data_IF_607703522858
#
_entry.id   IF_607703522858
#
_cell.length_a   1.000
_cell.length_b   1.000
_cell.length_c   1.000
_cell.angle_alpha   90.00
_cell.angle_beta   90.00
_cell.angle_gamma   90.00
#
_symmetry.space_group_name_H-M   'P 1'
#
loop_
_entity.id
_entity.type
_entity.pdbx_description
1 polymer ?
#
# COMPACT_ATOMS: atom_id res chain seq x y z
N UNK A 1 -9.30 18.26 26.22
CA UNK A 1 -8.05 18.86 25.90
C UNK A 1 -7.42 18.34 24.74
N UNK A 2 -7.63 18.93 23.46
CA UNK A 2 -6.86 18.03 22.34
C UNK A 2 -5.29 18.80 22.15
N UNK A 3 -4.47 17.56 22.17
CA UNK A 3 -3.00 17.52 21.94
C UNK A 3 -2.64 17.45 20.35
N UNK A 4 -2.76 18.54 19.55
CA UNK A 4 -2.32 18.83 18.17
C UNK A 4 -0.98 18.30 17.74
N UNK A 5 -0.38 17.12 17.37
CA UNK A 5 1.21 17.12 17.17
C UNK A 5 1.12 17.55 15.45
N UNK A 6 2.28 18.24 15.30
CA UNK A 6 2.55 18.54 13.75
C UNK A 6 3.50 17.36 13.40
N UNK A 7 3.63 16.96 12.40
CA UNK A 7 4.40 15.94 11.72
C UNK A 7 4.76 16.92 10.48
N UNK A 8 5.71 17.09 10.40
CA UNK A 8 6.74 17.86 8.71
C UNK A 8 6.72 16.69 8.11
N UNK A 9 5.69 16.23 7.09
CA UNK A 9 6.40 16.49 6.05
C UNK A 9 4.39 16.13 5.02
N UNK A 10 4.00 16.70 4.07
CA UNK A 10 3.05 17.35 3.34
C UNK A 10 1.99 16.17 3.30
N UNK A 11 1.73 15.11 3.98
CA UNK A 11 0.43 14.54 3.94
C UNK A 11 -0.89 15.18 5.28
N UNK A 12 -1.72 15.67 4.99
CA UNK A 12 -2.54 16.11 5.34
C UNK A 12 -3.74 15.26 6.08
N UNK A 13 -3.39 14.63 7.50
CA UNK A 13 -4.53 13.87 8.01
C UNK A 13 -5.56 14.58 8.48
N UNK A 14 -6.65 14.38 7.86
CA UNK A 14 -7.99 14.48 8.92
C UNK A 14 -8.05 13.54 9.73
N UNK A 15 -8.37 14.01 11.24
CA UNK A 15 -9.18 13.38 12.39
C UNK A 15 -10.80 13.51 12.59
N UNK A 16 -11.66 12.92 12.23
CA UNK A 16 -12.48 12.93 12.95
C UNK A 16 -13.03 11.55 13.83
N UNK A 17 -12.89 12.45 14.76
CA UNK A 17 -13.87 12.03 16.09
C UNK A 17 -14.87 11.63 16.33
N UNK A 18 -15.48 10.28 16.19
CA UNK A 18 -16.76 9.54 16.32
C UNK A 18 -16.81 8.97 17.31
N UNK A 19 -17.37 8.46 18.42
CA UNK A 19 -17.42 8.25 19.85
C UNK A 19 -17.75 6.62 19.21
N UNK A 20 -16.35 5.82 19.68
CA UNK A 20 -15.85 4.68 19.61
C UNK A 20 -15.32 4.57 18.16
N UNK A 21 -14.31 5.05 17.95
CA UNK A 21 -13.36 4.03 17.10
C UNK A 21 -12.77 5.52 16.23
N UNK A 22 -11.56 5.55 16.29
CA UNK A 22 -10.55 6.05 15.60
C UNK A 22 -10.42 5.82 13.93
N UNK A 23 -11.75 6.16 13.44
CA UNK A 23 -11.11 6.03 11.40
C UNK A 23 -10.01 6.51 10.97
N UNK A 24 -8.94 5.85 10.75
CA UNK A 24 -8.20 6.51 9.67
C UNK A 24 -8.77 6.28 8.18
N UNK A 25 -9.00 7.43 7.90
CA UNK A 25 -9.15 7.79 6.28
C UNK A 25 -8.17 7.85 5.37
N UNK A 26 -7.31 6.27 4.68
CA UNK A 26 -6.52 6.38 3.78
C UNK A 26 -6.70 7.22 2.63
N UNK A 27 -5.92 8.27 2.29
CA UNK A 27 -6.01 9.07 0.94
C UNK A 27 -5.05 8.34 0.05
N UNK A 28 -5.52 8.13 -0.92
CA UNK A 28 -4.82 7.21 -2.04
C UNK A 28 -4.15 8.66 -3.13
N UNK A 29 -3.14 8.33 -3.04
CA UNK A 29 -2.12 9.48 -3.90
C UNK A 29 -2.41 9.29 -4.88
N UNK A 30 -2.21 10.64 -6.17
CA UNK A 30 -2.45 10.16 -7.14
C UNK A 30 -1.33 9.61 -7.94
N UNK A 31 -1.52 8.67 -9.01
CA UNK A 31 -0.25 7.38 -9.54
C UNK A 31 -0.02 6.44 -8.38
N UNK A 32 -1.19 6.34 -7.66
CA UNK A 32 -0.73 4.80 -6.38
C UNK A 32 -0.62 3.58 -7.66
N UNK A 33 -1.39 4.00 -8.47
CA UNK A 33 -1.88 2.52 -8.91
C UNK A 33 -0.76 1.95 -9.75
N UNK A 34 -0.24 2.88 -10.64
CA UNK A 34 0.97 3.06 -11.47
C UNK A 34 0.31 3.41 -12.62
N UNK A 35 -1.11 3.50 -12.77
CA UNK A 35 -1.42 4.33 -14.48
C UNK A 35 -1.57 5.82 -14.43
N UNK A 36 -1.27 6.53 -15.38
CA UNK A 36 -1.07 7.59 -15.91
C UNK A 36 -1.15 7.99 -17.16
N UNK A 37 -2.12 9.40 -17.42
CA UNK A 37 -2.56 9.58 -18.54
C UNK A 37 -1.12 10.04 -19.59
N UNK A 38 0.14 10.35 -19.45
CA UNK A 38 0.88 10.36 -19.89
C UNK A 38 2.50 10.20 -19.30
N UNK A 39 3.47 10.29 -20.17
CA UNK A 39 4.72 9.94 -19.83
C UNK A 39 5.40 11.13 -18.49
N UNK A 40 4.98 12.36 -18.40
CA UNK A 40 5.11 13.74 -18.32
C UNK A 40 4.19 13.18 -16.46
N UNK A 41 3.27 12.37 -16.76
CA UNK A 41 2.73 12.36 -15.45
C UNK A 41 3.24 11.27 -14.99
N UNK A 42 3.88 9.96 -15.16
CA UNK A 42 4.27 9.22 -14.57
C UNK A 42 5.01 9.26 -13.37
N UNK A 43 4.49 8.13 -12.42
CA UNK A 43 5.14 8.17 -10.70
C UNK A 43 6.24 8.49 -10.61
N UNK A 44 7.11 8.39 -9.89
CA UNK A 44 8.90 7.94 -9.46
C UNK A 44 8.45 6.54 -9.17
N UNK A 45 9.27 5.49 -9.92
CA UNK A 45 9.23 4.18 -9.08
C UNK A 45 10.65 3.89 -7.82
N UNK A 46 9.72 3.32 -7.07
CA UNK A 46 10.63 3.05 -5.59
C UNK A 46 11.88 2.92 -5.91
N UNK A 47 13.47 2.99 -5.22
CA UNK A 47 14.33 2.25 -5.85
C UNK A 47 14.48 0.49 -4.80
N UNK A 48 13.91 -0.40 -6.20
CA UNK A 48 13.89 -1.73 -5.45
C UNK A 48 15.32 -2.30 -5.46
N UNK A 49 16.40 -1.54 -5.82
CA UNK A 49 17.71 -2.35 -4.78
C UNK A 49 18.04 -1.83 -3.44
N UNK A 50 17.17 -0.64 -3.16
CA UNK A 50 17.66 -0.24 -1.43
C UNK A 50 16.18 -1.03 -1.03
N UNK A 51 15.36 -1.26 -1.41
CA UNK A 51 13.84 -1.63 -0.73
C UNK A 51 14.52 -3.72 -0.15
N UNK A 52 15.18 -4.25 -1.18
CA UNK A 52 15.85 -5.38 -1.75
C UNK A 52 16.40 -5.98 0.18
N UNK A 53 17.95 -4.58 -0.39
CA UNK A 53 19.08 -4.40 0.94
C UNK A 53 18.31 -4.48 2.35
N UNK A 54 17.33 -3.16 2.61
CA UNK A 54 16.93 -3.22 3.45
C UNK A 54 16.22 -4.51 4.22
N UNK A 55 15.46 -5.24 3.44
CA UNK A 55 14.93 -6.44 3.67
C UNK A 55 16.20 -7.82 4.15
N UNK A 56 16.90 -7.63 3.29
CA UNK A 56 18.02 -8.23 3.58
C UNK A 56 18.86 -8.01 5.37
N UNK A 57 18.88 -6.60 5.53
CA UNK A 57 19.49 -6.63 6.79
C UNK A 57 18.32 -6.57 7.81
N UNK A 58 17.20 -6.61 7.67
CA UNK A 58 16.64 -6.43 8.94
C UNK A 58 16.23 -7.59 9.46
N UNK A 59 15.53 -8.83 8.41
CA UNK A 59 15.68 -10.16 8.71
C UNK A 59 16.90 -10.86 8.51
N UNK A 60 18.21 -10.72 8.43
CA UNK A 60 19.40 -10.88 8.70
C UNK A 60 19.77 -10.75 10.37
N UNK A 61 19.26 -9.34 11.05
CA UNK A 61 19.12 -8.72 12.46
C UNK A 61 18.18 -10.30 13.04
N UNK A 62 17.22 -10.44 12.95
CA UNK A 62 16.36 -10.95 13.53
C UNK A 62 16.36 -12.47 12.94
N UNK A 63 17.34 -13.29 12.60
CA UNK A 63 17.42 -14.63 13.21
C UNK A 63 16.97 -15.41 11.54
N UNK A 64 16.36 -14.41 10.69
CA UNK A 64 14.87 -14.80 9.58
C UNK A 64 16.41 -15.50 8.30
N UNK A 65 15.31 -15.39 6.98
CA UNK A 65 15.37 -16.22 6.13
C UNK A 65 14.85 -15.06 4.75
N UNK A 66 15.58 -14.68 3.79
CA UNK A 66 14.77 -14.56 2.73
C UNK A 66 14.85 -15.52 1.61
N UNK A 67 13.59 -15.86 1.52
CA UNK A 67 13.31 -17.24 0.75
C UNK A 67 12.85 -16.96 -0.72
N UNK A 68 12.55 -15.95 -1.43
CA UNK A 68 12.18 -15.40 -2.75
C UNK A 68 12.23 -13.70 -2.54
N UNK A 69 12.84 -13.48 -3.35
CA UNK A 69 12.25 -12.10 -4.49
C UNK A 69 11.51 -12.42 -5.53
N UNK A 70 10.41 -11.60 -5.60
CA UNK A 70 10.21 -11.47 -7.34
C UNK A 70 10.65 -10.46 -7.83
N UNK A 71 11.73 -10.96 -9.12
CA UNK A 71 12.29 -9.58 -10.22
C UNK A 71 10.56 -9.53 -10.62
N UNK A 72 10.67 -8.00 -10.27
CA UNK A 72 9.76 -7.34 -11.00
C UNK A 72 8.77 -8.15 -12.17
N UNK A 73 7.27 -8.25 -11.57
CA UNK A 73 6.45 -8.35 -12.45
C UNK A 73 5.82 -7.79 -12.74
N UNK A 74 5.77 -7.43 -14.18
CA UNK A 74 5.18 -6.46 -15.19
C UNK A 74 3.48 -6.07 -14.67
N UNK A 75 3.32 -7.00 -13.94
CA UNK A 75 1.67 -7.08 -14.15
C UNK A 75 1.27 -6.81 -12.72
N UNK A 76 2.48 -6.29 -11.73
CA UNK A 76 2.07 -5.98 -10.65
C UNK A 76 2.29 -4.31 -10.14
N UNK A 77 2.21 -3.55 -9.65
CA UNK A 77 2.09 -2.50 -8.77
C UNK A 77 2.47 -2.36 -7.75
N UNK A 78 3.80 -3.50 -7.03
CA UNK A 78 3.98 -3.33 -5.92
C UNK A 78 5.57 -4.41 -5.95
N UNK A 79 6.45 -4.40 -5.18
CA UNK A 79 7.40 -5.07 -5.13
C UNK A 79 7.41 -6.59 -3.91
N UNK A 80 7.76 -7.51 -4.36
CA UNK A 80 7.90 -8.55 -2.94
C UNK A 80 8.65 -8.98 -2.48
N UNK A 81 8.86 -9.22 -1.17
CA UNK A 81 9.95 -10.12 -0.62
C UNK A 81 8.93 -11.07 0.30
N UNK A 82 9.27 -12.24 -0.35
CA UNK A 82 8.90 -13.56 0.77
C UNK A 82 10.31 -13.97 1.98
N UNK A 83 9.90 -14.14 2.98
CA UNK A 83 10.81 -14.32 4.11
C UNK A 83 10.35 -15.04 4.89
N UNK A 84 11.09 -16.00 5.77
CA UNK A 84 11.08 -16.61 6.96
C UNK A 84 11.36 -16.18 8.06
N UNK A 85 10.34 -15.82 8.86
CA UNK A 85 10.77 -15.33 10.28
C UNK A 85 9.68 -15.60 11.36
N UNK A 86 10.48 -16.01 12.43
CA UNK A 86 9.83 -16.63 13.54
C UNK A 86 9.04 -18.17 13.67
N UNK A 87 9.69 -18.81 12.51
CA UNK A 87 8.84 -19.58 12.01
C UNK A 87 8.03 -19.94 11.34
N UNK A 88 7.76 -18.46 10.55
CA UNK A 88 6.43 -18.59 9.78
C UNK A 88 6.86 -17.43 8.34
N UNK A 89 6.31 -17.88 7.33
CA UNK A 89 6.24 -17.56 6.08
C UNK A 89 5.88 -16.20 5.58
N UNK A 90 6.18 -14.87 5.74
CA UNK A 90 5.43 -13.88 5.34
C UNK A 90 5.76 -13.23 4.20
N UNK A 91 5.06 -12.32 3.38
CA UNK A 91 5.32 -11.07 2.69
C UNK A 91 5.24 -10.48 2.74
N UNK A 92 6.57 -9.09 2.24
CA UNK A 92 6.80 -7.87 2.76
C UNK A 92 6.50 -7.04 1.24
N UNK A 93 5.15 -6.37 1.46
CA UNK A 93 4.91 -6.10 -0.03
C UNK A 93 5.40 -4.24 0.04
N UNK A 94 5.99 -3.64 -1.15
CA UNK A 94 6.24 -1.84 -1.31
C UNK A 94 5.80 -2.12 -2.47
N UNK A 95 5.12 -0.62 -2.24
CA UNK A 95 3.92 -0.25 -3.09
C UNK A 95 5.28 0.55 -4.12
N UNK A 96 5.31 0.32 -5.76
CA UNK A 96 6.65 0.44 -6.84
C UNK A 96 6.79 2.08 -6.77
N UNK A 97 5.67 2.90 -6.27
CA UNK A 97 5.44 4.37 -6.18
C UNK A 97 5.82 4.75 -5.31
N UNK A 98 4.96 4.16 -4.01
CA UNK A 98 4.98 5.06 -2.92
C UNK A 98 5.24 4.18 -1.56
N UNK A 99 6.53 5.13 -0.36
CA UNK A 99 6.86 4.25 0.67
C UNK A 99 5.44 3.34 1.35
N UNK A 100 4.69 3.03 0.95
CA UNK A 100 3.33 2.17 1.22
C UNK A 100 4.35 0.69 1.70
N UNK A 101 4.28 0.12 2.62
CA UNK A 101 4.62 -0.95 3.02
C UNK A 101 3.56 -1.91 3.51
N UNK A 102 3.26 -3.49 3.13
CA UNK A 102 2.35 -3.83 3.80
C UNK A 102 2.94 -5.45 4.01
N UNK A 103 2.48 -6.17 4.92
CA UNK A 103 2.69 -7.29 5.03
C UNK A 103 1.70 -8.28 5.05
N UNK A 104 1.80 -9.57 4.17
CA UNK A 104 1.00 -10.05 3.97
C UNK A 104 1.17 -11.92 4.18
N UNK A 105 0.24 -12.72 4.74
CA UNK A 105 0.06 -14.05 4.92
C UNK A 105 0.52 -14.78 3.54
N UNK A 106 -0.21 -14.85 2.28
CA UNK A 106 -0.03 -14.99 1.37
C UNK A 106 -0.71 -13.87 0.05
N UNK A 107 -0.42 -14.29 -0.86
CA UNK A 107 0.12 -13.59 -2.62
C UNK A 107 -0.29 -14.25 -3.35
N UNK A 108 -1.52 -13.86 -3.93
CA UNK A 108 -1.99 -15.09 -5.29
C UNK A 108 -2.80 -13.86 -5.86
N UNK A 109 -2.98 -14.03 -7.47
CA UNK A 109 -3.16 -13.23 -8.51
C UNK A 109 -4.72 -12.82 -8.30
N UNK A 110 -4.65 -11.08 -7.77
CA UNK A 110 -6.14 -10.57 -7.47
C UNK A 110 -6.66 -10.99 -5.91
N UNK A 111 -6.21 -11.45 -5.21
CA UNK A 111 -5.51 -11.80 -3.94
C UNK A 111 -5.13 -11.90 -2.85
N UNK A 112 -4.40 -10.93 -1.78
CA UNK A 112 -4.04 -10.54 -0.92
C UNK A 112 -4.62 -10.84 0.55
N UNK A 113 -3.93 -11.46 1.33
CA UNK A 113 -4.63 -11.57 2.74
C UNK A 113 -3.04 -10.66 3.98
N UNK A 114 -3.90 -9.96 3.70
CA UNK A 114 -2.86 -8.55 4.53
C UNK A 114 -2.98 -9.04 5.96
N UNK A 115 -1.93 -8.94 6.87
CA UNK A 115 -1.69 -9.05 8.26
C UNK A 115 -1.04 -7.72 9.06
N UNK A 116 -1.43 -7.99 9.78
CA UNK A 116 -0.59 -7.03 11.27
C UNK A 116 0.84 -7.54 11.74
N UNK A 117 1.57 -7.18 11.46
CA UNK A 117 2.47 -8.06 12.09
C UNK A 117 3.56 -6.80 13.16
N UNK A 118 3.45 -6.39 14.47
CA UNK A 118 4.01 -5.70 15.03
C UNK A 118 5.32 -5.49 15.34
N UNK A 119 5.84 -6.44 15.10
CA UNK A 119 7.44 -6.65 15.55
C UNK A 119 8.00 -6.53 13.73
N UNK A 120 7.91 -6.83 12.85
CA UNK A 120 7.85 -6.60 11.63
C UNK A 120 7.84 -5.29 11.64
N UNK A 121 6.28 -4.30 11.63
CA UNK A 121 6.14 -3.07 11.11
C UNK A 121 7.50 -2.43 12.19
N UNK A 122 8.00 -2.54 13.82
CA UNK A 122 9.03 -1.61 14.11
C UNK A 122 10.38 -1.53 13.49
N UNK A 123 10.25 -2.74 12.77
CA UNK A 123 11.84 -2.50 12.06
C UNK A 123 11.50 -1.45 10.91
N UNK A 124 10.63 -1.47 10.19
CA UNK A 124 10.13 -1.03 8.78
C UNK A 124 9.75 0.35 8.88
N UNK A 125 9.19 0.55 9.62
CA UNK A 125 8.86 2.14 10.04
C UNK A 125 9.72 3.48 9.70
N UNK A 126 11.02 3.14 10.30
CA UNK A 126 12.17 3.95 9.55
C UNK A 126 12.17 4.53 8.43
N UNK A 127 11.98 2.97 7.88
CA UNK A 127 12.17 3.26 6.25
C UNK A 127 11.04 3.75 5.34
N UNK A 128 9.31 3.15 5.79
CA UNK A 128 8.58 3.15 5.32
C UNK A 128 6.86 3.54 5.88
N UNK A 129 6.35 3.98 5.64
CA UNK A 129 5.11 3.74 5.99
C UNK A 129 4.02 2.56 6.25
N UNK A 130 4.27 2.19 7.24
CA UNK A 130 3.90 0.46 7.36
C UNK A 130 1.88 0.60 7.32
N UNK A 131 1.21 0.21 6.55
CA UNK A 131 -0.22 -0.24 6.72
C UNK A 131 -0.74 -1.26 7.55
N UNK A 132 -1.85 -0.95 7.91
CA UNK A 132 -2.59 -2.04 8.89
C UNK A 132 -3.36 -2.67 7.75
N UNK A 133 -3.48 -4.00 8.31
CA UNK A 133 -4.83 -4.56 7.86
C UNK A 133 -6.21 -3.67 7.59
N UNK A 134 -6.02 -2.78 8.82
CA UNK A 134 -7.65 -2.26 8.79
C UNK A 134 -7.67 -0.92 8.29
N UNK A 135 -6.29 -0.62 7.69
CA UNK A 135 -6.43 0.60 6.59
C UNK A 135 -6.84 0.08 5.32
N UNK A 136 -6.28 -1.33 5.45
CA UNK A 136 -6.00 -1.82 3.75
C UNK A 136 -7.29 -3.02 3.26
N UNK A 137 -8.05 -3.10 4.40
CA UNK A 137 -9.69 -3.52 4.37
C UNK A 137 -10.29 -2.22 4.45
N UNK A 138 -10.56 -1.50 4.32
CA UNK A 138 -11.07 -0.15 4.34
C UNK A 138 -11.65 -0.36 2.96
N UNK A 139 -13.36 -0.41 2.90
CA UNK A 139 -13.89 -0.21 1.58
C UNK A 139 -14.13 0.90 1.05
N UNK A 140 -14.07 0.58 -0.68
CA UNK A 140 -14.10 1.50 -1.26
C UNK A 140 -15.80 2.10 -1.62
N UNK A 141 -16.02 3.06 -1.70
CA UNK A 141 -17.08 3.81 -1.83
C UNK A 141 -17.17 4.54 -3.59
N UNK A 142 -17.31 3.75 -4.51
CA UNK A 142 -17.02 3.77 -6.14
C UNK A 142 -19.03 4.67 -6.12
N UNK A 143 -19.00 5.73 -6.68
CA UNK A 143 -19.91 6.25 -7.36
C UNK A 143 -19.56 6.20 -8.81
N UNK A 144 -21.06 6.01 -9.67
CA UNK A 144 -21.00 6.04 -11.24
C UNK A 144 -22.60 7.15 -11.25
N UNK A 145 -21.59 8.28 -11.92
CA UNK A 145 -22.75 9.22 -11.77
C UNK A 145 -22.65 9.65 -13.48
N UNK A 146 -23.79 9.24 -14.27
CA UNK A 146 -23.69 9.76 -15.99
C UNK A 146 -22.43 9.34 -16.87
N UNK A 147 -21.80 7.73 -16.03
CA UNK A 147 -20.54 7.03 -16.78
C UNK A 147 -19.52 7.91 -16.42
N UNK A 148 -19.44 8.85 -15.32
CA UNK A 148 -17.92 9.06 -14.95
C UNK A 148 -18.09 8.37 -13.44
N UNK A 149 -16.95 7.42 -13.34
CA UNK A 149 -16.56 7.03 -12.00
C UNK A 149 -16.08 8.02 -10.80
N UNK A 150 -16.76 8.08 -9.69
CA UNK A 150 -15.54 9.11 -8.47
C UNK A 150 -15.69 7.82 -7.10
N UNK A 151 -14.68 8.41 -6.48
CA UNK A 151 -14.54 7.67 -5.00
C UNK A 151 -15.05 8.74 -4.03
N UNK A 152 -15.81 8.17 -3.16
CA UNK A 152 -16.21 9.09 -1.96
C UNK A 152 -14.97 9.01 -0.80
N UNK A 153 -14.04 8.15 -1.44
CA UNK A 153 -12.88 7.59 -0.31
C UNK A 153 -12.05 8.68 -0.65
N UNK A 154 -11.15 9.45 0.52
CA UNK A 154 -10.73 10.88 0.31
C UNK A 154 -8.89 10.10 -0.56
N UNK A 155 -9.22 10.77 -2.01
CA UNK A 155 -7.89 10.67 -3.19
C UNK A 155 -7.46 11.85 -3.81
N UNK A 156 -6.31 11.91 -4.22
CA UNK A 156 -6.28 13.09 -5.54
C UNK A 156 -5.82 11.48 -6.96
N UNK A 157 -6.73 10.80 -7.47
CA UNK A 157 -6.22 9.91 -7.99
C UNK A 157 -6.47 10.75 -9.54
N UNK A 158 -5.84 10.19 -10.37
CA UNK A 158 -5.87 11.16 -12.19
C UNK A 158 -7.45 9.76 -12.77
N UNK A 159 -7.66 10.78 -13.88
CA UNK A 159 -8.40 9.74 -14.61
C UNK A 159 -8.32 8.65 -14.87
N UNK A 160 -7.07 8.19 -15.19
CA UNK A 160 -6.72 7.36 -15.95
C UNK A 160 -6.68 5.53 -14.52
N UNK A 161 -6.51 6.48 -13.81
CA UNK A 161 -6.77 5.60 -12.31
C UNK A 161 -7.89 5.47 -11.92
N UNK A 162 -8.71 6.38 -12.21
CA UNK A 162 -10.29 6.33 -12.15
C UNK A 162 -10.96 4.64 -13.37
N UNK A 163 -10.60 5.10 -14.55
CA UNK A 163 -10.98 4.72 -15.59
C UNK A 163 -10.25 2.88 -14.88
N UNK A 164 -9.61 2.56 -14.67
CA UNK A 164 -9.33 1.12 -14.14
C UNK A 164 -9.56 0.87 -12.85
N UNK A 165 -10.02 1.26 -11.72
CA UNK A 165 -11.08 1.30 -10.74
C UNK A 165 -12.46 1.12 -11.49
N UNK A 166 -12.92 1.99 -12.14
CA UNK A 166 -14.05 1.25 -13.11
C UNK A 166 -14.30 0.17 -13.75
N UNK A 167 -12.89 -0.29 -14.44
CA UNK A 167 -12.80 -1.34 -15.15
C UNK A 167 -12.43 -2.80 -13.84
N UNK A 168 -11.66 -2.79 -12.99
CA UNK A 168 -11.17 -3.84 -12.43
C UNK A 168 -12.42 -4.30 -11.17
N UNK A 169 -13.09 -3.06 -10.23
CA UNK A 169 -14.01 -3.16 -9.81
C UNK A 169 -13.36 -3.41 -8.17
N UNK A 170 -12.16 -3.04 -7.54
CA UNK A 170 -11.89 -3.64 -6.67
C UNK A 170 -12.54 -2.92 -5.02
N UNK A 171 -12.96 -3.46 -3.96
CA UNK A 171 -13.52 -3.86 -3.05
C UNK A 171 -12.96 -2.77 -1.63
N UNK A 172 -11.43 -2.89 -1.91
CA UNK A 172 -10.71 -1.98 -0.86
C UNK A 172 -9.82 -0.93 -1.22
N UNK A 173 -9.10 -0.69 -0.33
CA UNK A 173 -7.75 0.21 -0.60
C UNK A 173 -6.89 -0.45 -0.88
N UNK A 174 -6.40 -1.60 -0.03
CA UNK A 174 -5.89 -2.33 -0.14
C UNK A 174 -5.65 -3.38 -1.53
N UNK A 175 -6.79 -3.13 -2.59
CA UNK A 175 -6.40 -4.13 -3.52
C UNK A 175 -6.62 -2.90 -4.72
N UNK A 176 -6.72 -1.18 -4.50
CA UNK A 176 -6.41 -0.48 -5.65
C UNK A 176 -4.40 -0.09 -5.05
N UNK A 177 -4.45 -0.19 -3.57
CA UNK A 177 -3.01 0.36 -3.66
C UNK A 177 -1.92 -0.71 -4.04
N UNK A 178 -2.36 -2.17 -4.03
CA UNK A 178 -0.62 -3.29 -4.29
C UNK A 178 -2.50 -4.31 -5.23
N UNK A 179 -2.25 -3.77 -6.51
CA UNK A 179 -2.75 -4.57 -7.52
C UNK A 179 -1.83 -4.99 -8.46
N UNK A 180 -2.56 -5.67 -9.31
CA UNK A 180 -1.97 -6.76 -10.41
C UNK A 180 -3.23 -6.38 -11.56
N UNK A 181 -3.33 -5.32 -11.91
CA UNK A 181 -3.64 -4.25 -12.97
C UNK A 181 -2.70 -4.04 -14.09
N UNK A 182 -2.96 -4.88 -15.33
CA UNK A 182 -1.91 -4.66 -16.24
C UNK A 182 -2.68 -3.93 -17.65
#
# INVERSE_FOLDING_TARGET
>A
MVTRVECLIGLKYMYISILKGVIYLMNLPNGVTGFYSSLDNKPNEIDENHFKSICFDLVRRSQGKVLEIDEQNLTSNFLKVKVDMFNREIYVLLNAYYPFLAFASTVEFQHINFINDPMLSKDFIPFYKVLSKEELHEPLDIRNSRGKVSLENENDLNSSELEQIDYWKPNTVGEVMFNFWD
#
